data_IF_983439596216
#
_entry.id   IF_983439596216
#
_cell.length_a   1.000
_cell.length_b   1.000
_cell.length_c   1.000
_cell.angle_alpha   90.00
_cell.angle_beta   90.00
_cell.angle_gamma   90.00
#
_symmetry.space_group_name_H-M   'P 1'
#
loop_
_entity.id
_entity.type
_entity.pdbx_description
1 polymer ?
#
# COMPACT_ATOMS: atom_id res chain seq x y z
N UNK A 1 -10.62 -36.94 24.89
CA UNK A 1 -8.83 -37.10 24.35
C UNK A 1 -9.42 -36.45 22.83
N UNK A 2 -8.95 -35.40 22.46
CA UNK A 2 -7.71 -34.77 21.75
C UNK A 2 -7.27 -35.55 21.35
N UNK A 3 -6.56 -35.39 19.91
CA UNK A 3 -5.98 -33.99 19.33
C UNK A 3 -6.73 -34.44 17.40
N UNK A 4 -6.31 -33.24 16.41
CA UNK A 4 -5.57 -32.25 15.90
C UNK A 4 -4.73 -32.84 15.16
N UNK A 5 -4.24 -31.80 14.19
CA UNK A 5 -3.44 -32.12 13.21
C UNK A 5 -3.91 -32.08 11.24
N UNK A 6 -3.26 -31.65 10.70
CA UNK A 6 -2.90 -30.94 9.61
C UNK A 6 -2.68 -31.06 8.38
N UNK A 7 -2.61 -29.88 7.78
CA UNK A 7 -1.83 -29.54 6.69
C UNK A 7 -2.52 -30.19 5.06
N UNK A 8 -2.16 -29.20 4.00
CA UNK A 8 -2.08 -28.72 2.49
C UNK A 8 -2.96 -29.61 1.72
N UNK A 9 -3.56 -28.48 1.52
CA UNK A 9 -4.17 -28.47 -0.28
C UNK A 9 -2.88 -27.63 -0.74
N UNK A 10 -1.66 -27.80 -1.05
CA UNK A 10 -0.74 -27.31 -2.20
C UNK A 10 -1.71 -28.02 -3.66
N UNK A 11 -1.90 -27.24 -4.38
CA UNK A 11 -2.38 -26.76 -5.68
C UNK A 11 -1.64 -25.77 -6.20
N UNK A 12 -0.80 -26.77 -7.14
CA UNK A 12 0.15 -25.98 -8.12
C UNK A 12 0.84 -24.85 -8.40
N UNK A 13 2.48 -25.25 -8.16
CA UNK A 13 3.25 -23.97 -8.80
C UNK A 13 2.46 -25.05 -10.56
N UNK A 14 2.64 -23.74 -11.38
CA UNK A 14 2.71 -24.42 -12.54
C UNK A 14 4.01 -24.04 -13.21
N UNK A 15 4.47 -24.88 -13.71
CA UNK A 15 5.94 -25.31 -14.54
C UNK A 15 5.60 -24.45 -15.77
N UNK A 16 7.01 -23.49 -15.65
CA UNK A 16 6.08 -22.95 -17.28
C UNK A 16 5.48 -21.64 -17.25
N UNK A 17 5.64 -20.54 -16.34
CA UNK A 17 5.08 -19.12 -16.70
C UNK A 17 6.53 -18.26 -16.51
N UNK A 18 7.05 -17.33 -16.99
CA UNK A 18 7.97 -15.91 -16.74
C UNK A 18 6.84 -15.23 -16.67
N UNK A 19 6.13 -14.85 -15.25
CA UNK A 19 5.46 -13.52 -15.28
C UNK A 19 5.70 -13.83 -13.61
N UNK A 20 7.19 -12.57 -13.20
CA UNK A 20 6.99 -12.06 -11.83
C UNK A 20 6.01 -11.13 -11.48
N UNK A 21 4.53 -11.50 -11.96
CA UNK A 21 3.36 -10.70 -11.52
C UNK A 21 1.96 -11.32 -11.01
N UNK A 22 2.43 -12.83 -10.88
CA UNK A 22 1.37 -13.71 -10.53
C UNK A 22 1.28 -13.68 -8.77
N UNK A 23 0.18 -12.95 -8.41
CA UNK A 23 -0.60 -13.94 -7.51
C UNK A 23 -0.10 -13.43 -5.84
N UNK A 24 -0.34 -12.45 -5.43
CA UNK A 24 -0.49 -12.81 -3.64
C UNK A 24 -1.63 -13.20 -3.33
N UNK A 25 -1.59 -14.24 -2.50
CA UNK A 25 -2.83 -14.78 -2.01
C UNK A 25 -3.64 -14.50 -0.85
N UNK A 26 -4.86 -13.72 -1.28
CA UNK A 26 -5.30 -13.61 0.16
C UNK A 26 -4.80 -14.63 1.44
N UNK A 27 -4.38 -14.27 2.78
CA UNK A 27 -3.92 -14.39 3.35
C UNK A 27 -2.42 -14.06 3.73
N UNK A 28 -1.42 -13.58 3.05
CA UNK A 28 -0.06 -13.32 3.15
C UNK A 28 -0.32 -12.15 3.76
N UNK A 29 0.92 -11.96 4.56
CA UNK A 29 1.32 -10.95 5.61
C UNK A 29 1.18 -9.26 4.71
N UNK A 30 0.65 -8.84 5.10
CA UNK A 30 0.73 -7.34 4.21
C UNK A 30 2.21 -6.91 4.46
N UNK A 31 2.54 -6.08 3.51
CA UNK A 31 3.98 -5.28 3.14
C UNK A 31 3.40 -3.87 3.73
N UNK A 32 4.50 -3.61 4.85
CA UNK A 32 4.43 -2.11 5.26
C UNK A 32 5.53 -1.20 4.33
N UNK A 33 4.92 -0.26 3.53
CA UNK A 33 6.07 -0.06 3.10
C UNK A 33 6.32 1.95 3.89
N UNK A 34 7.22 1.91 4.17
CA UNK A 34 8.02 3.18 4.91
C UNK A 34 7.82 4.51 4.07
N UNK A 35 7.28 5.06 3.87
CA UNK A 35 7.64 6.65 3.26
C UNK A 35 8.74 7.27 3.78
N UNK A 36 10.14 7.39 3.12
CA UNK A 36 11.41 8.10 3.41
C UNK A 36 11.87 8.97 2.65
N UNK A 37 12.45 10.06 2.81
CA UNK A 37 13.08 10.66 2.09
C UNK A 37 14.10 10.38 1.16
N UNK A 38 14.21 10.23 -0.45
CA UNK A 38 14.93 9.35 -1.13
C UNK A 38 15.12 10.38 -2.39
N UNK A 39 14.69 11.64 -2.37
CA UNK A 39 15.47 12.74 -3.20
C UNK A 39 14.80 11.95 -5.13
N UNK A 40 14.02 12.48 -5.80
CA UNK A 40 13.99 13.38 -7.29
C UNK A 40 13.81 11.24 -7.56
N UNK A 41 13.48 10.44 -6.75
CA UNK A 41 13.04 8.96 -6.59
C UNK A 41 11.28 8.99 -7.18
N UNK A 42 11.01 8.29 -8.17
CA UNK A 42 9.63 7.52 -8.50
C UNK A 42 9.13 6.09 -8.14
N UNK A 43 8.90 5.87 -7.47
CA UNK A 43 8.72 4.71 -6.76
C UNK A 43 7.34 3.76 -7.25
N UNK A 44 7.27 2.69 -7.69
CA UNK A 44 5.88 2.33 -8.37
C UNK A 44 5.46 1.14 -7.13
N UNK A 45 4.87 1.13 -6.83
CA UNK A 45 4.45 -0.23 -5.53
C UNK A 45 3.07 -0.87 -5.89
N UNK A 46 3.43 -2.29 -6.21
CA UNK A 46 2.78 -3.24 -6.26
C UNK A 46 1.59 -3.70 -4.83
N UNK A 47 1.06 -2.74 -4.51
CA UNK A 47 0.35 -2.75 -3.22
C UNK A 47 -0.69 -3.24 -3.16
N UNK A 48 -1.28 -4.08 -2.64
CA UNK A 48 -2.46 -4.94 -1.85
C UNK A 48 -3.23 -4.19 -0.99
N UNK A 49 -4.47 -3.47 -1.35
CA UNK A 49 -5.08 -2.27 -0.56
C UNK A 49 -5.60 -3.53 0.47
N UNK A 50 -6.01 -5.28 0.24
CA UNK A 50 -7.04 -5.44 1.51
C UNK A 50 -5.53 -5.67 2.76
N UNK A 51 -4.36 -6.31 2.48
CA UNK A 51 -3.97 -5.98 3.56
C UNK A 51 -2.20 -5.02 3.90
N UNK A 52 -1.95 -4.46 2.96
CA UNK A 52 -0.55 -3.32 2.80
C UNK A 52 -0.94 -2.27 3.25
N UNK A 53 0.07 -2.08 4.18
CA UNK A 53 -0.06 -0.51 4.35
C UNK A 53 1.14 0.48 4.48
N UNK A 54 0.75 1.70 4.20
CA UNK A 54 1.88 3.02 4.00
C UNK A 54 2.11 3.24 5.08
N UNK A 55 3.67 3.43 5.79
CA UNK A 55 3.97 4.32 6.84
C UNK A 55 4.25 5.49 6.55
N UNK A 56 3.71 6.84 7.02
CA UNK A 56 4.39 8.13 6.86
C UNK A 56 5.04 8.53 7.89
N UNK A 57 5.57 7.53 8.82
CA UNK A 57 6.30 7.89 10.04
C UNK A 57 5.84 9.47 10.69
N UNK A 58 7.04 10.32 10.68
CA UNK A 58 6.85 11.50 10.62
C UNK A 58 6.07 12.76 10.08
N UNK A 59 5.89 12.53 8.96
CA UNK A 59 5.29 13.09 8.13
C UNK A 59 4.29 13.83 8.29
N UNK A 60 3.71 14.77 8.41
CA UNK A 60 2.37 15.70 8.41
C UNK A 60 2.20 15.91 7.47
N UNK A 61 0.73 16.97 7.22
CA UNK A 61 -0.23 16.70 6.26
C UNK A 61 0.47 17.73 5.07
N UNK A 62 1.04 18.40 5.53
CA UNK A 62 1.66 19.20 4.43
C UNK A 62 3.01 18.51 3.73
N UNK A 63 3.47 17.62 4.07
CA UNK A 63 4.46 16.38 3.40
C UNK A 63 4.26 16.64 2.21
N UNK A 64 3.18 16.14 1.56
CA UNK A 64 2.68 15.43 0.87
C UNK A 64 1.41 15.89 0.14
N UNK A 65 1.16 15.38 -1.12
CA UNK A 65 -0.08 15.32 -2.08
C UNK A 65 -0.79 14.06 -2.40
N UNK A 66 -2.27 13.78 -2.23
CA UNK A 66 -2.24 12.18 -2.44
C UNK A 66 -3.37 12.81 -3.88
N UNK A 67 -3.53 12.48 -5.22
CA UNK A 67 -4.23 12.57 -6.37
C UNK A 67 -4.43 10.84 -6.54
N UNK A 68 -5.53 10.52 -7.27
CA UNK A 68 -5.84 9.62 -8.02
C UNK A 68 -5.63 9.97 -9.68
N UNK A 69 -4.86 9.41 -10.32
CA UNK A 69 -3.85 9.22 -12.07
C UNK A 69 -4.14 8.52 -12.36
N UNK A 70 -5.13 8.11 -13.58
CA UNK A 70 -4.83 7.30 -14.43
C UNK A 70 -5.15 5.89 -13.98
N UNK A 71 -5.93 6.13 -12.92
CA UNK A 71 -6.48 4.75 -12.12
C UNK A 71 -5.40 4.58 -10.74
N UNK A 72 -4.76 4.68 -10.57
CA UNK A 72 -3.72 5.19 -9.49
C UNK A 72 -3.69 6.05 -8.83
N UNK A 73 -3.57 5.44 -7.33
CA UNK A 73 -2.75 6.49 -5.97
C UNK A 73 -1.43 6.66 -6.39
N UNK A 74 -1.21 8.10 -6.30
CA UNK A 74 -0.09 9.07 -6.42
C UNK A 74 -0.15 9.88 -4.99
N UNK A 75 0.78 9.53 -4.29
CA UNK A 75 1.44 10.44 -3.26
C UNK A 75 2.56 10.85 -3.55
N UNK A 76 2.59 12.13 -3.63
CA UNK A 76 3.78 12.94 -3.80
C UNK A 76 4.54 13.60 -2.84
N UNK A 77 5.50 13.81 -2.70
CA UNK A 77 6.40 14.54 -1.33
C UNK A 77 7.06 15.58 -2.18
N UNK A 78 6.48 16.86 -2.24
CA UNK A 78 6.97 17.90 -3.52
C UNK A 78 8.46 18.51 -3.18
N UNK A 79 8.93 18.43 -1.08
CA UNK A 79 10.13 19.28 -1.18
C UNK A 79 11.12 18.35 -2.07
N UNK A 80 11.20 17.26 -1.96
CA UNK A 80 11.68 16.46 -1.98
C UNK A 80 11.84 15.71 -3.74
N UNK A 81 10.79 16.43 -4.92
CA UNK A 81 10.67 15.87 -5.91
C UNK A 81 10.49 14.53 -6.30
N UNK A 82 9.69 13.50 -4.97
CA UNK A 82 9.58 12.19 -5.10
C UNK A 82 8.05 11.77 -5.27
N UNK A 83 7.89 10.56 -5.36
CA UNK A 83 6.49 10.19 -5.74
C UNK A 83 6.48 8.55 -5.30
N UNK A 84 5.48 7.95 -4.67
CA UNK A 84 5.23 6.91 -4.32
C UNK A 84 3.18 6.49 -5.67
N UNK A 85 3.49 5.56 -7.07
CA UNK A 85 2.42 5.43 -7.26
C UNK A 85 2.19 4.31 -6.77
N UNK A 86 0.70 3.75 -5.99
CA UNK A 86 -0.04 2.34 -6.01
C UNK A 86 -0.79 1.65 -7.16
N UNK A 87 0.24 1.35 -7.87
CA UNK A 87 -0.12 1.12 -9.79
C UNK A 87 -1.67 0.45 -9.64
N UNK A 88 -2.37 0.64 -10.55
CA UNK A 88 -3.99 -0.04 -10.60
C UNK A 88 -4.82 0.19 -9.15
N UNK A 89 -4.38 0.67 -8.00
CA UNK A 89 -5.26 0.87 -6.71
C UNK A 89 -5.61 2.34 -6.72
N UNK A 90 -7.15 2.56 -7.15
CA UNK A 90 -7.86 3.72 -6.56
C UNK A 90 -7.94 3.67 -4.60
N UNK A 91 -8.33 5.28 -4.81
CA UNK A 91 -8.57 5.52 -3.77
C UNK A 91 -10.19 5.05 -2.85
N UNK A 92 -10.98 4.53 -3.92
CA UNK A 92 -12.09 4.15 -3.38
C UNK A 92 -11.96 2.56 -2.77
N UNK A 93 -10.42 2.06 -3.14
CA UNK A 93 -9.79 0.37 -3.03
C UNK A 93 -9.26 0.86 -1.46
N UNK A 94 -8.64 1.93 -1.22
CA UNK A 94 -8.16 1.90 0.17
C UNK A 94 -9.12 2.36 1.82
N UNK A 95 -8.55 2.06 2.40
CA UNK A 95 -9.24 2.43 3.77
C UNK A 95 -7.63 2.99 4.68
N UNK A 96 -8.14 3.69 5.77
CA UNK A 96 -7.41 4.29 6.94
C UNK A 96 -6.95 2.90 7.34
N UNK A 97 -7.19 1.60 7.29
CA UNK A 97 -6.26 0.22 8.03
C UNK A 97 -5.10 0.40 7.15
N UNK A 98 -5.33 1.13 5.78
CA UNK A 98 -4.01 1.20 4.48
C UNK A 98 -2.45 1.62 5.18
N UNK A 99 -2.89 3.12 6.37
CA UNK A 99 -2.38 4.51 6.92
C UNK A 99 -1.60 4.11 8.48
N UNK A 100 -0.60 3.93 8.10
CA UNK A 100 0.27 4.09 9.32
C UNK A 100 0.58 5.36 9.91
N UNK A 101 0.69 6.46 10.90
CA UNK A 101 1.83 7.37 10.56
C UNK A 101 1.81 8.05 12.16
N UNK A 102 2.69 8.21 12.50
CA UNK A 102 3.14 8.95 14.07
C UNK A 102 2.51 10.55 13.68
N UNK A 103 2.48 11.19 12.95
CA UNK A 103 1.93 12.55 13.15
C UNK A 103 0.11 12.71 12.46
N UNK A 104 -0.23 12.39 13.50
CA UNK A 104 -2.23 12.99 13.81
C UNK A 104 -2.36 13.42 12.19
N UNK A 105 -1.59 14.30 11.83
CA UNK A 105 -2.04 15.48 10.83
C UNK A 105 -1.76 14.46 9.39
N UNK A 106 -1.11 13.31 9.54
CA UNK A 106 -1.40 12.97 8.06
C UNK A 106 -2.43 11.85 8.65
N UNK A 107 -2.80 11.20 9.43
CA UNK A 107 -4.21 10.29 9.76
C UNK A 107 -5.46 11.08 9.16
N UNK A 108 -5.59 12.57 9.73
CA UNK A 108 -6.42 13.55 9.57
C UNK A 108 -6.63 13.60 8.05
N UNK A 109 -5.36 13.76 7.12
CA UNK A 109 -5.86 14.18 5.83
C UNK A 109 -6.38 13.01 5.24
N UNK A 110 -5.79 12.06 5.33
CA UNK A 110 -6.11 10.40 5.14
C UNK A 110 -7.30 10.41 5.22
N UNK A 111 -8.30 10.66 6.36
CA UNK A 111 -9.75 10.32 6.61
C UNK A 111 -10.56 10.97 5.72
N UNK A 112 -10.01 12.71 5.39
CA UNK A 112 -10.61 13.77 4.47
C UNK A 112 -10.42 13.21 3.06
N UNK A 113 -9.19 12.11 2.65
CA UNK A 113 -9.28 12.09 1.11
C UNK A 113 -10.40 10.88 1.36
N UNK A 114 -10.29 9.79 1.92
CA UNK A 114 -10.97 8.46 1.84
C UNK A 114 -12.56 8.82 2.38
N UNK A 115 -12.90 9.78 2.72
CA UNK A 115 -14.20 10.31 3.24
C UNK A 115 -14.68 11.35 2.85
N UNK A 116 -14.77 12.18 1.87
CA UNK A 116 -15.05 13.50 1.25
C UNK A 116 -16.23 14.55 1.78
N UNK A 117 -17.17 13.59 2.36
CA UNK A 117 -18.59 13.61 2.85
C UNK A 117 -19.63 13.57 1.63
#
# INVERSE_FOLDING_TARGET
>A
MSSGNTGTVTSALNDDEWDAEAQRQQGDPGIVTALTWAWSTNTVLDFDPTCDTLDFGWFSADTFTVAEVAGSVVISIPSSAETYTLRGVTLAELSLANIAALNASALVAWSRILDPG
#
